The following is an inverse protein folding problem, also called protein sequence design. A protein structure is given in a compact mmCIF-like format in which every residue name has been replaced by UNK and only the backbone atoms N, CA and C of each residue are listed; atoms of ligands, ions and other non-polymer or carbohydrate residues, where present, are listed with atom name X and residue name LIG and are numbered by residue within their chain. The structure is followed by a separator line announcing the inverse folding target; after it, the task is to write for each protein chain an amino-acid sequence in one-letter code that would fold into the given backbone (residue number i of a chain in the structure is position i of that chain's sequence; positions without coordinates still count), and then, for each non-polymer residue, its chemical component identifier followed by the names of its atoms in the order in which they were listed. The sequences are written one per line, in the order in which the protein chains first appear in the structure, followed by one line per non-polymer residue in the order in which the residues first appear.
data_IF_192828553531
#
_entry.id   IF_192828553531
#
_cell.length_a   1.000
_cell.length_b   1.000
_cell.length_c   1.000
_cell.angle_alpha   90.00
_cell.angle_beta   90.00
_cell.angle_gamma   90.00
#
_symmetry.space_group_name_H-M   'P 1'
#
loop_
_entity.id
_entity.type
_entity.pdbx_description
1 polymer ?
#
# COMPACT_ATOMS: atom_id res chain seq x y z
N UNK A 1 -2.58 -14.12 12.32
CA UNK A 1 -3.26 -12.90 12.57
C UNK A 1 -3.39 -12.29 11.44
N UNK A 2 -4.38 -12.89 10.33
CA UNK A 2 -4.20 -12.29 8.88
C UNK A 2 -5.10 -11.08 8.73
N UNK A 3 -5.87 -10.57 9.31
CA UNK A 3 -6.97 -9.25 9.02
C UNK A 3 -5.96 -8.45 9.59
N UNK A 4 -5.70 -8.49 10.67
CA UNK A 4 -5.05 -7.23 11.02
C UNK A 4 -4.69 -6.55 10.50
N UNK A 5 -3.36 -7.13 9.43
CA UNK A 5 -2.73 -6.44 8.26
C UNK A 5 -2.84 -5.98 7.42
N UNK A 6 -3.97 -6.88 6.84
CA UNK A 6 -5.22 -6.46 5.93
C UNK A 6 -5.75 -5.06 6.41
N UNK A 7 -6.12 -4.89 7.15
CA UNK A 7 -7.25 -3.58 7.73
C UNK A 7 -6.15 -2.61 7.53
N UNK A 8 -4.62 -2.50 8.20
CA UNK A 8 -3.70 -1.65 8.39
C UNK A 8 -3.39 -1.39 7.32
N UNK A 9 -2.89 -1.91 6.32
CA UNK A 9 -3.23 -1.91 4.56
C UNK A 9 -3.67 -0.88 3.99
N UNK A 10 -4.95 -1.29 4.20
CA UNK A 10 -6.06 -0.64 4.29
C UNK A 10 -6.13 0.81 4.29
N UNK A 11 -6.20 1.29 5.60
CA UNK A 11 -6.53 2.05 6.26
C UNK A 11 -5.23 3.41 6.25
N UNK A 12 -4.66 2.61 6.24
CA UNK A 12 -3.00 3.55 6.09
C UNK A 12 -2.99 4.01 4.43
N UNK A 13 -2.96 2.82 3.46
CA UNK A 13 -2.97 3.19 2.37
C UNK A 13 -4.09 4.22 1.72
N UNK A 14 -5.47 4.12 2.40
CA UNK A 14 -6.26 5.06 2.24
C UNK A 14 -6.03 6.75 2.39
N UNK A 15 -5.50 6.30 3.57
CA UNK A 15 -5.44 7.93 4.14
C UNK A 15 -3.72 8.59 3.64
N UNK A 16 -2.95 8.27 3.16
CA UNK A 16 -1.85 8.53 2.41
C UNK A 16 -2.05 8.79 1.32
N UNK A 17 -3.20 7.98 0.36
CA UNK A 17 -3.38 8.34 -0.61
C UNK A 17 -4.42 9.94 -0.96
N UNK A 18 -5.50 9.77 0.43
CA UNK A 18 -6.43 10.86 0.88
C UNK A 18 -5.28 12.23 1.21
N UNK A 19 -4.12 12.18 2.04
CA UNK A 19 -3.05 13.44 2.07
C UNK A 19 -2.92 13.82 0.70
N UNK A 20 -1.91 12.72 0.18
CA UNK A 20 -1.23 13.44 -1.27
C UNK A 20 -1.74 13.63 -2.17
N UNK A 21 -3.46 13.59 -2.41
CA UNK A 21 -4.13 14.22 -3.84
C UNK A 21 -4.30 15.32 -3.35
N UNK A 22 -4.06 15.95 -2.17
CA UNK A 22 -3.88 17.64 -1.73
C UNK A 22 -2.28 18.53 -1.52
N UNK A 23 -1.36 17.55 -1.44
CA UNK A 23 -0.66 17.96 -0.78
C UNK A 23 0.93 17.96 -1.24
N UNK A 24 0.48 17.19 -2.46
CA UNK A 24 1.58 16.65 -3.49
C UNK A 24 1.39 16.77 -4.79
N UNK A 25 2.13 17.34 -5.44
CA UNK A 25 1.86 17.57 -6.85
C UNK A 25 2.42 16.18 -7.61
N UNK A 26 2.92 15.05 -6.43
CA UNK A 26 3.18 14.10 -7.16
C UNK A 26 2.16 12.92 -7.93
N UNK A 27 1.10 13.06 -7.87
CA UNK A 27 0.00 12.56 -7.52
C UNK A 27 -0.80 13.14 -8.80
N UNK A 28 -1.44 12.96 -9.73
CA UNK A 28 -2.87 12.73 -10.75
C UNK A 28 -4.01 13.19 -9.17
N UNK A 29 -4.87 14.16 -9.59
CA UNK A 29 -5.77 14.06 -8.90
C UNK A 29 -6.87 12.71 -9.21
N UNK A 30 -7.17 11.70 -8.22
CA UNK A 30 -7.64 11.04 -8.20
C UNK A 30 -8.87 11.02 -6.75
N UNK A 31 -10.51 10.81 -7.08
CA UNK A 31 -11.43 10.55 -6.77
C UNK A 31 -11.18 9.64 -5.34
N UNK A 32 -12.60 9.77 -4.57
CA UNK A 32 -12.32 9.00 -3.13
C UNK A 32 -12.93 7.51 -3.54
N UNK A 33 -13.44 7.26 -4.32
CA UNK A 33 -14.06 5.93 -4.75
C UNK A 33 -12.55 5.23 -5.03
N UNK A 34 -11.71 6.11 -6.18
CA UNK A 34 -10.42 5.33 -6.76
C UNK A 34 -9.58 5.09 -5.92
N UNK A 35 -9.46 5.72 -4.49
CA UNK A 35 -8.71 5.73 -3.12
C UNK A 35 -8.56 4.41 -2.29
N UNK A 36 -10.66 4.45 -2.27
CA UNK A 36 -10.58 3.07 -1.96
C UNK A 36 -10.99 1.80 -2.15
N UNK A 37 -10.74 1.98 -4.06
CA UNK A 37 -10.19 1.04 -4.79
C UNK A 37 -8.73 0.44 -4.61
N UNK A 38 -8.16 1.23 -4.58
CA UNK A 38 -6.73 0.89 -4.64
C UNK A 38 -5.93 0.75 -3.27
N UNK A 39 -6.63 1.15 -1.88
CA UNK A 39 -6.57 0.72 -0.86
C UNK A 39 -7.18 -0.81 -0.33
N UNK A 40 -8.46 -0.83 -1.63
CA UNK A 40 -8.60 -2.21 -0.79
C UNK A 40 -8.26 -3.40 -1.37
N UNK A 41 -7.48 -2.64 -3.23
CA UNK A 41 -6.45 -4.13 -3.48
C UNK A 41 -5.64 -4.47 -2.61
N UNK A 42 -4.82 -3.32 -2.01
CA UNK A 42 -3.47 -3.62 -1.64
C UNK A 42 -3.98 -4.00 0.11
N UNK A 43 -4.80 -3.95 0.81
CA UNK A 43 -5.24 -4.90 2.27
C UNK A 43 -5.25 -6.50 1.06
N UNK A 44 -6.29 -6.17 0.48
CA UNK A 44 -6.79 -7.46 0.02
C UNK A 44 -5.62 -8.46 -0.54
N UNK A 45 -4.68 -8.00 -1.34
CA UNK A 45 -3.76 -8.74 -2.14
C UNK A 45 -2.56 -8.64 -0.46
N UNK A 46 -2.85 -8.25 -0.01
CA UNK A 46 -1.60 -7.87 1.07
C UNK A 46 -1.87 -9.01 2.35
N UNK A 47 -3.00 -9.35 2.37
CA UNK A 47 -4.01 -10.40 2.78
C UNK A 47 -3.49 -11.74 2.37
N UNK A 48 -3.85 -11.80 1.09
CA UNK A 48 -3.42 -13.08 0.57
C UNK A 48 -2.22 -13.02 0.26
N UNK A 49 -1.26 -12.83 0.32
CA UNK A 49 0.04 -12.56 0.53
C UNK A 49 0.49 -12.80 1.86
N UNK A 50 0.40 -12.53 2.64
CA UNK A 50 0.12 -13.35 4.30
C UNK A 50 0.01 -14.47 4.09
N UNK A 51 -1.06 -14.78 3.35
CA UNK A 51 -1.52 -15.97 3.51
C UNK A 51 -0.92 -17.03 2.75
N UNK A 52 -0.02 -17.12 1.80
CA UNK A 52 0.57 -17.82 1.22
C UNK A 52 2.12 -18.39 1.59
N UNK A 53 2.35 -17.31 2.92
CA UNK A 53 3.38 -17.81 4.20
C UNK A 53 3.08 -18.21 5.70
N UNK A 54 1.52 -18.46 5.40
CA UNK A 54 0.92 -19.15 6.88
C UNK A 54 0.81 -18.18 7.47
N UNK A 55 0.77 -16.92 7.31
CA UNK A 55 -0.30 -16.08 8.43
C UNK A 55 0.76 -15.37 9.14
N UNK A 56 1.72 -16.08 9.37
CA UNK A 56 2.98 -15.78 10.39
C UNK A 56 4.26 -15.15 9.94
N UNK A 57 4.31 -14.47 9.11
CA UNK A 57 4.91 -13.19 8.73
C UNK A 57 5.82 -12.76 9.88
N UNK A 58 6.91 -12.97 9.73
CA UNK A 58 7.88 -11.21 10.77
C UNK A 58 7.71 -10.09 10.91
N UNK A 59 7.84 -9.35 10.94
CA UNK A 59 7.55 -8.19 10.90
C UNK A 59 8.27 -7.30 9.75
N UNK A 60 9.69 -7.85 9.92
CA UNK A 60 10.36 -7.37 8.44
C UNK A 60 9.64 -8.13 7.23
N UNK A 61 9.01 -9.31 7.66
CA UNK A 61 8.57 -9.97 6.16
C UNK A 61 7.73 -8.87 5.84
N UNK A 62 6.52 -8.56 6.60
CA UNK A 62 5.38 -7.41 6.64
C UNK A 62 5.43 -6.51 5.98
N UNK A 63 6.49 -5.78 6.28
CA UNK A 63 7.13 -4.20 5.92
C UNK A 63 7.72 -4.77 4.19
N UNK A 64 8.05 -5.76 4.10
CA UNK A 64 8.40 -6.21 2.69
C UNK A 64 7.00 -6.64 1.83
N UNK A 65 6.39 -7.25 2.06
CA UNK A 65 5.30 -7.28 2.24
C UNK A 65 4.22 -6.32 1.49
N UNK A 66 4.19 -5.25 2.37
CA UNK A 66 3.19 -4.26 1.93
C UNK A 66 3.90 -2.72 1.17
N UNK A 67 5.27 -3.14 1.17
CA UNK A 67 5.77 -1.96 0.50
C UNK A 67 5.62 -2.92 -0.94
N UNK A 68 6.23 -3.90 -1.50
CA UNK A 68 5.51 -4.38 -2.89
C UNK A 68 4.45 -4.59 -3.25
N UNK A 69 3.32 -4.96 -2.79
CA UNK A 69 1.78 -4.85 -2.60
C UNK A 69 1.18 -3.88 -3.19
N UNK A 70 2.07 -2.27 -2.34
CA UNK A 70 1.19 -1.38 -2.30
C UNK A 70 2.10 -0.25 -3.67
N UNK A 71 3.40 -0.86 -3.99
CA UNK A 71 4.45 -0.27 -4.79
C UNK A 71 3.66 -0.60 -6.11
N UNK A 72 3.44 -1.95 -6.47
CA UNK A 72 2.77 -2.38 -7.62
C UNK A 72 1.51 -2.10 -8.07
N UNK A 73 0.65 -2.19 -6.97
CA UNK A 73 -0.85 -2.01 -7.20
C UNK A 73 -1.00 -0.23 -7.52
N UNK A 74 -0.22 0.62 -6.77
CA UNK A 74 -0.20 2.21 -7.33
C UNK A 74 0.42 2.48 -8.40
N UNK A 75 1.82 2.04 -8.89
CA UNK A 75 2.36 2.17 -9.90
C UNK A 75 1.36 1.25 -11.03
N UNK A 76 0.96 0.31 -11.00
CA UNK A 76 0.14 0.07 -12.18
C UNK A 76 -1.30 0.90 -12.27
N UNK A 77 -1.87 1.01 -11.34
CA UNK A 77 -3.25 2.29 -11.56
C UNK A 77 -2.96 3.39 -11.92
N UNK A 78 -1.43 4.22 -11.65
CA UNK A 78 -1.85 5.45 -12.21
C UNK A 78 -0.80 5.59 -13.58
N UNK A 79 0.13 4.45 -13.92
CA UNK A 79 0.73 4.16 -15.53
C UNK A 79 -0.85 3.80 -16.47
N UNK A 80 -1.59 3.01 -15.63
CA UNK A 80 -2.52 2.86 -16.88
C UNK A 80 -3.82 2.99 -17.06
N UNK A 81 -4.73 3.73 -16.02
CA UNK A 81 -5.89 4.63 -15.32
C UNK A 81 -5.82 5.78 -15.53
N UNK A 82 -4.31 6.59 -15.25
CA UNK A 82 -4.81 7.99 -15.16
C UNK A 82 -3.86 9.06 -16.39
N UNK A 83 -3.12 8.55 -16.60
CA UNK A 83 -1.84 8.91 -18.00
C UNK A 83 -1.75 7.17 -18.56
N UNK A 84 -2.51 6.98 -19.63
CA UNK A 84 -2.20 5.91 -20.41
C UNK A 84 -1.28 6.23 -21.53
N UNK A 85 -0.91 7.00 -22.20
CA UNK A 85 -0.47 7.21 -23.02
C UNK A 85 1.43 8.13 -22.80
N UNK A 86 1.56 8.76 -21.42
CA UNK A 86 2.41 9.94 -21.37
C UNK A 86 3.52 8.63 -20.31
N UNK A 87 4.38 8.44 -21.27
CA UNK A 87 5.70 8.18 -19.52
C UNK A 87 5.29 6.89 -18.80
N UNK A 88 5.48 5.42 -19.47
CA UNK A 88 4.86 4.16 -18.67
C UNK A 88 6.21 4.17 -17.36
N UNK A 89 6.64 5.16 -16.56
CA UNK A 89 7.55 5.43 -15.48
C UNK A 89 7.35 6.80 -14.66
N UNK A 90 6.51 7.49 -15.04
CA UNK A 90 5.98 8.68 -14.63
C UNK A 90 6.17 8.94 -12.88
N UNK A 91 5.06 7.41 -12.32
CA UNK A 91 4.69 7.36 -10.99
C UNK A 91 4.90 6.11 -10.25
N UNK A 92 6.36 5.60 -10.58
CA UNK A 92 7.31 4.75 -10.33
C UNK A 92 7.72 5.63 -9.17
N UNK A 93 8.22 6.29 -8.96
CA UNK A 93 8.96 7.08 -8.03
C UNK A 93 8.48 7.29 -6.56
N UNK A 94 7.57 8.05 -6.95
CA UNK A 94 6.11 8.23 -6.52
C UNK A 94 5.27 6.79 -5.28
N UNK A 95 5.08 6.08 -6.57
CA UNK A 95 4.45 4.83 -5.99
C UNK A 95 5.21 3.85 -5.09
N UNK A 96 6.79 3.97 -4.96
CA UNK A 96 7.67 3.91 -3.93
C UNK A 96 7.66 4.13 -2.70
N UNK A 97 7.84 6.18 -2.91
CA UNK A 97 7.39 6.59 -1.76
C UNK A 97 5.90 6.10 -0.92
N UNK A 98 5.37 6.09 -1.33
CA UNK A 98 3.67 5.29 -0.60
C UNK A 98 4.00 3.93 -0.14
N UNK A 99 4.78 3.01 -0.93
CA UNK A 99 4.94 1.97 -0.29
C UNK A 99 6.32 1.95 0.63
N UNK A 100 7.08 3.02 0.77
CA UNK A 100 7.80 2.60 1.94
C UNK A 100 7.24 2.53 2.94
N UNK A 101 6.62 3.80 2.93
CA UNK A 101 5.68 4.55 4.31
C UNK A 101 4.59 3.19 4.41
N UNK A 102 4.06 2.44 3.78
CA UNK A 102 3.06 1.23 4.11
C UNK A 102 4.11 0.61 4.96
N UNK A 103 5.01 0.09 3.63
CA UNK A 103 5.99 -1.14 4.46
C UNK A 103 6.42 -0.55 5.93
N UNK A 104 6.79 0.16 5.73
CA UNK A 104 7.66 0.79 7.31
C UNK A 104 6.18 0.91 8.35
N UNK A 105 4.96 1.02 8.27
CA UNK A 105 3.97 1.40 8.92
C UNK A 105 3.67 0.00 9.50
N UNK A 106 3.57 -1.13 8.38
CA UNK A 106 3.27 -2.58 8.87
C UNK A 106 4.29 -3.32 9.48
N UNK A 107 5.64 -2.61 9.33
CA UNK A 107 6.72 -3.45 10.13
C UNK A 107 6.60 -2.76 11.81
N UNK A 108 6.24 -1.41 11.94
CA UNK A 108 5.97 -0.89 13.53
C UNK A 108 4.43 -1.52 14.04
N UNK A 109 3.30 -1.91 13.19
CA UNK A 109 2.58 -2.44 14.05
C UNK A 109 2.89 -3.94 13.96
N UNK A 110 3.46 -4.90 13.00
CA UNK A 110 3.73 -6.37 13.19
C UNK A 110 5.08 -6.39 14.61
N UNK A 111 5.62 -5.42 14.72
CA UNK A 111 6.30 -5.01 16.31
C UNK A 111 5.41 -4.79 17.57
N UNK A 112 4.73 -4.44 17.32
CA UNK A 112 3.54 -3.45 18.43
C UNK A 112 2.69 -4.83 18.93
N UNK A 113 2.37 -5.60 17.79
CA UNK A 113 1.41 -6.67 18.15
C UNK A 113 2.14 -7.47 18.67
N UNK A 114 3.57 -8.00 18.48
CA UNK A 114 4.34 -8.94 19.14
C UNK A 114 4.31 -9.01 20.77
N UNK A 115 4.56 -7.40 20.99
CA UNK A 115 4.77 -7.22 22.49
C UNK A 115 3.47 -6.95 23.12
N UNK A 116 2.44 -7.20 22.36
CA UNK A 116 1.16 -7.44 23.47
C UNK A 116 0.81 -8.79 23.92
N UNK A 117 1.47 -9.58 23.17
CA UNK A 117 1.18 -11.00 23.95
C UNK A 117 2.83 -11.85 24.50
#
# INVERSE_FOLDING_TARGET
MNWKGAISRFVITLLLLEIFRYTLSLFPAITLGEALMIAALVGGIGYLADEVFGGYLSPPGRSFVGFIVTTTIVSIYFTHFVYPIVHTFAYVFDSIAIGLIVGAADAILGWAYQKAH
#
